data_IF_382776923985
#
_entry.id   IF_382776923985
#
_cell.length_a   1.000
_cell.length_b   1.000
_cell.length_c   1.000
_cell.angle_alpha   90.00
_cell.angle_beta   90.00
_cell.angle_gamma   90.00
#
_symmetry.space_group_name_H-M   'P 1'
#
loop_
_entity.id
_entity.type
_entity.pdbx_description
1 polymer ?
#
# COMPACT_ATOMS: atom_id res chain seq x y z
N UNK A 1 12.12 15.84 -16.90
CA UNK A 1 13.62 14.79 -15.91
C UNK A 1 13.38 13.84 -14.73
N UNK A 2 12.57 14.48 -13.87
CA UNK A 2 12.39 13.55 -12.76
C UNK A 2 11.50 12.42 -13.62
N UNK A 3 10.49 12.37 -14.08
CA UNK A 3 9.59 10.72 -14.97
C UNK A 3 10.66 10.28 -15.20
N UNK A 4 11.83 10.21 -15.91
CA UNK A 4 12.51 9.39 -16.68
C UNK A 4 13.50 8.77 -15.34
N UNK A 5 13.94 9.04 -14.85
CA UNK A 5 14.61 8.77 -13.16
C UNK A 5 14.20 7.91 -12.65
N UNK A 6 12.61 8.26 -12.34
CA UNK A 6 11.76 7.34 -11.70
C UNK A 6 11.56 6.28 -12.29
N UNK A 7 10.66 5.97 -13.80
CA UNK A 7 10.97 5.34 -14.51
C UNK A 7 12.20 4.45 -15.00
N UNK A 8 13.23 4.58 -15.01
CA UNK A 8 14.67 3.96 -15.05
C UNK A 8 14.61 3.28 -13.36
N UNK A 9 14.70 3.85 -12.32
CA UNK A 9 14.80 3.49 -11.22
C UNK A 9 13.90 2.35 -10.72
N UNK A 10 12.48 1.97 -11.68
CA UNK A 10 11.65 1.38 -11.31
C UNK A 10 11.43 -0.10 -12.54
N UNK A 11 12.39 0.55 -13.74
CA UNK A 11 12.42 -0.70 -14.66
C UNK A 11 12.82 -1.96 -14.14
N UNK A 12 13.71 -2.56 -13.06
CA UNK A 12 14.19 -3.74 -12.84
C UNK A 12 12.79 -4.40 -11.93
N UNK A 13 11.06 -3.38 -11.54
CA UNK A 13 10.42 -3.82 -10.57
C UNK A 13 9.38 -3.86 -11.56
N UNK A 14 9.25 -3.88 -12.44
CA UNK A 14 8.12 -3.69 -13.73
C UNK A 14 6.85 -4.57 -13.88
N UNK A 15 8.03 -5.84 -13.63
CA UNK A 15 6.90 -7.13 -13.44
C UNK A 15 6.03 -7.29 -12.18
N UNK A 16 6.46 -6.16 -10.99
CA UNK A 16 5.54 -6.29 -9.61
C UNK A 16 4.78 -5.18 -9.57
N UNK A 17 4.78 -4.51 -10.62
CA UNK A 17 3.93 -3.32 -10.46
C UNK A 17 3.08 -3.07 -11.54
N UNK A 18 2.11 -2.69 -10.91
CA UNK A 18 0.51 -2.40 -11.65
C UNK A 18 -0.02 -1.18 -11.63
N UNK A 19 -0.09 -0.05 -12.03
CA UNK A 19 -0.78 0.78 -12.42
C UNK A 19 -0.09 2.58 -12.58
N UNK A 20 -0.25 3.35 -12.18
CA UNK A 20 0.15 5.04 -12.24
C UNK A 20 1.16 4.68 -11.05
N UNK A 21 2.90 4.75 -11.70
CA UNK A 21 4.10 4.79 -10.86
C UNK A 21 3.47 6.09 -9.92
N UNK A 22 3.04 7.51 -10.32
CA UNK A 22 2.81 8.56 -9.66
C UNK A 22 1.66 8.78 -8.59
N UNK A 23 0.77 7.54 -8.70
CA UNK A 23 -0.46 7.28 -7.91
C UNK A 23 0.04 8.01 -5.97
N UNK A 24 -0.84 8.31 -5.25
CA UNK A 24 -0.82 8.78 -4.09
C UNK A 24 -1.03 7.61 -3.46
N UNK A 25 -1.35 6.26 -3.15
CA UNK A 25 -1.50 5.53 -2.72
C UNK A 25 -0.60 4.26 -3.45
N UNK A 26 -0.43 3.38 -2.61
CA UNK A 26 0.04 2.46 -3.27
C UNK A 26 -0.16 0.96 -2.17
N UNK A 27 -0.99 -0.10 -2.92
CA UNK A 27 -1.11 -1.33 -2.12
C UNK A 27 -0.31 -2.22 -2.25
N UNK A 28 0.33 -2.82 -1.38
CA UNK A 28 1.17 -4.07 -1.12
C UNK A 28 0.41 -5.27 -1.19
N UNK A 29 0.33 -5.96 -1.39
CA UNK A 29 0.38 -7.77 -1.69
C UNK A 29 1.10 -9.18 -2.09
N UNK A 30 1.27 -9.86 -1.53
CA UNK A 30 1.79 -10.93 -1.31
C UNK A 30 1.07 -12.04 -2.19
N UNK A 31 1.59 -11.52 -3.44
CA UNK A 31 0.42 -12.79 -5.02
C UNK A 31 -0.45 -11.34 -5.49
N UNK A 32 -1.25 -12.48 -6.45
CA UNK A 32 -1.92 -11.36 -7.62
C UNK A 32 -3.18 -11.29 -6.64
N UNK A 33 -4.01 -10.49 -6.14
CA UNK A 33 -4.80 -9.84 -5.78
C UNK A 33 -6.22 -10.51 -6.86
N UNK A 34 -7.25 -11.24 -6.46
CA UNK A 34 -8.27 -11.69 -6.56
C UNK A 34 -8.93 -10.19 -7.16
N UNK A 35 -9.91 -10.42 -8.72
CA UNK A 35 -10.39 -8.68 -8.66
C UNK A 35 -11.37 -8.23 -8.23
N UNK A 36 -12.20 -8.60 -6.98
CA UNK A 36 -13.18 -8.45 -6.61
C UNK A 36 -12.69 -7.63 -5.00
N UNK A 37 -11.26 -8.07 -4.69
CA UNK A 37 -10.53 -7.41 -3.81
C UNK A 37 -9.69 -6.18 -4.56
N UNK A 38 -9.44 -6.02 -5.56
CA UNK A 38 -8.57 -5.22 -6.10
C UNK A 38 -9.83 -4.15 -5.90
N UNK A 39 -11.05 -4.52 -6.85
CA UNK A 39 -12.21 -3.75 -7.15
C UNK A 39 -12.49 -3.09 -5.29
N UNK A 40 -12.50 -3.62 -4.44
CA UNK A 40 -13.12 -3.40 -3.24
C UNK A 40 -11.81 -2.14 -2.96
N UNK A 41 -10.21 -2.32 -2.91
CA UNK A 41 -9.26 -1.54 -2.55
C UNK A 41 -9.56 -0.61 -3.44
N UNK A 42 -9.96 -0.82 -5.17
CA UNK A 42 -9.73 0.72 -5.59
C UNK A 42 -10.87 1.62 -5.10
N UNK A 43 -12.06 1.23 -4.57
CA UNK A 43 -12.85 1.89 -4.49
C UNK A 43 -12.97 2.45 -2.47
N UNK A 44 -12.35 1.95 -1.70
CA UNK A 44 -11.83 2.69 -0.96
C UNK A 44 -10.71 3.23 -0.87
N UNK A 45 -9.99 2.99 -1.17
CA UNK A 45 -8.67 4.39 -1.96
C UNK A 45 -9.62 5.47 -2.72
N UNK A 46 -10.28 5.15 -3.98
CA UNK A 46 -11.28 6.30 -3.59
C UNK A 46 -12.14 7.30 -2.81
N UNK A 47 -12.59 6.21 -1.94
CA UNK A 47 -13.24 7.14 -0.63
C UNK A 47 -12.52 7.79 0.15
N UNK A 48 -11.34 7.62 0.36
CA UNK A 48 -10.50 8.06 1.19
C UNK A 48 -9.43 9.68 0.54
N UNK A 49 -9.92 9.40 -0.49
CA UNK A 49 -9.52 10.70 -1.35
C UNK A 49 -8.24 10.05 -2.03
N UNK A 50 -7.65 9.05 -2.49
CA UNK A 50 -6.27 8.59 -3.51
C UNK A 50 -7.21 7.62 -4.44
N UNK A 51 -7.63 7.81 -5.04
CA UNK A 51 -7.90 7.19 -6.09
C UNK A 51 -7.06 6.68 -6.55
N UNK A 52 -6.98 5.46 -7.66
CA UNK A 52 -6.33 4.63 -8.89
C UNK A 52 -4.66 4.13 -8.08
N UNK A 53 -5.49 3.60 -7.25
CA UNK A 53 -3.66 3.08 -6.23
C UNK A 53 -2.75 2.13 -7.16
N UNK A 54 -0.95 2.57 -6.99
CA UNK A 54 -0.30 1.89 -7.48
C UNK A 54 -0.14 0.05 -6.64
N UNK A 55 -0.34 -0.81 -7.41
CA UNK A 55 0.02 -2.21 -6.79
C UNK A 55 1.36 -2.55 -6.63
N UNK A 56 1.46 -3.22 -5.58
CA UNK A 56 3.08 -3.89 -5.88
C UNK A 56 2.98 -5.39 -4.96
N UNK A 57 3.04 -6.14 -6.52
CA UNK A 57 3.59 -7.50 -5.96
C UNK A 57 4.56 -8.16 -5.09
N UNK A 58 4.49 -8.31 -3.53
CA UNK A 58 5.87 -7.95 -3.37
C UNK A 58 5.68 -9.85 -2.98
N UNK A 59 5.30 -10.80 -3.60
CA UNK A 59 5.64 -12.12 -3.95
C UNK A 59 7.35 -11.99 -4.84
N UNK A 60 7.19 -11.38 -6.07
CA UNK A 60 8.24 -11.09 -6.82
C UNK A 60 9.72 -10.57 -6.42
N UNK A 61 9.37 -10.06 -4.58
CA UNK A 61 10.93 -9.49 -4.16
C UNK A 61 11.39 -9.77 -3.07
N UNK A 62 12.82 -9.45 -2.89
CA UNK A 62 13.68 -9.58 -1.87
C UNK A 62 12.84 -8.84 -1.07
N UNK A 63 12.94 -8.77 0.08
CA UNK A 63 13.06 -7.58 1.47
C UNK A 63 13.99 -5.95 0.42
N UNK A 64 14.94 -5.86 0.25
CA UNK A 64 15.77 -5.14 0.02
C UNK A 64 15.37 -4.36 -1.60
N UNK A 65 14.68 -5.04 -2.38
CA UNK A 65 13.67 -4.81 -3.60
C UNK A 65 12.67 -4.14 -3.78
N UNK A 66 11.65 -4.78 -2.34
CA UNK A 66 10.64 -3.91 -2.32
C UNK A 66 10.91 -2.61 -1.16
N UNK A 67 11.75 -2.58 -0.61
CA UNK A 67 12.43 -1.15 -0.04
C UNK A 67 12.47 -0.98 -1.37
N UNK A 68 13.86 -0.86 -2.36
CA UNK A 68 13.52 -0.04 -3.35
C UNK A 68 12.85 0.21 -4.12
N UNK A 69 11.62 -0.65 -4.44
CA UNK A 69 10.65 -0.24 -5.49
C UNK A 69 9.59 0.60 -4.57
N UNK A 70 9.40 0.37 -3.53
CA UNK A 70 8.12 1.26 -2.27
C UNK A 70 8.89 2.66 -2.45
N UNK A 71 10.30 2.37 -2.42
CA UNK A 71 10.66 3.94 -2.12
C UNK A 71 10.97 4.91 -3.69
N UNK A 72 10.94 3.94 -5.16
CA UNK A 72 10.92 4.44 -5.84
C UNK A 72 9.59 4.59 -6.19
N UNK A 73 8.54 4.46 -5.69
CA UNK A 73 7.21 4.59 -6.24
C UNK A 73 7.05 6.11 -5.47
N UNK A 74 7.62 6.15 -4.46
CA UNK A 74 7.55 7.27 -3.38
C UNK A 74 5.74 7.81 -3.01
N UNK A 75 5.46 6.76 -2.64
CA UNK A 75 3.63 7.19 -2.64
C UNK A 75 3.32 7.80 -1.07
N UNK A 76 2.47 8.33 -1.12
CA UNK A 76 2.04 9.31 -0.13
C UNK A 76 1.54 8.07 1.55
N UNK A 77 0.87 7.25 0.73
CA UNK A 77 0.48 6.67 1.66
C UNK A 77 0.62 5.06 1.72
N UNK A 78 0.46 4.26 2.10
CA UNK A 78 0.95 2.53 1.91
C UNK A 78 -0.09 1.66 2.83
N UNK A 79 -0.67 0.63 1.90
CA UNK A 79 -1.58 -0.11 2.13
C UNK A 79 -1.63 -1.70 1.92
N UNK A 80 -1.05 -2.12 3.09
CA UNK A 80 -0.75 -3.90 3.06
C UNK A 80 -1.92 -4.86 3.00
N UNK A 81 -1.74 -5.51 1.89
CA UNK A 81 -3.01 -5.72 2.01
C UNK A 81 -3.20 -7.74 2.82
N UNK A 82 -2.33 -7.68 3.11
CA UNK A 82 -2.34 -9.30 4.23
C UNK A 82 -0.61 -9.52 4.64
N UNK A 83 -0.90 -10.36 6.15
CA UNK A 83 0.22 -10.36 6.54
C UNK A 83 1.60 -10.84 5.93
N UNK A 84 1.76 -11.38 5.44
CA UNK A 84 2.80 -11.59 4.63
C UNK A 84 3.78 -10.63 3.99
N UNK A 85 2.38 -9.64 3.04
CA UNK A 85 3.45 -8.29 2.82
C UNK A 85 3.65 -7.56 4.12
N UNK A 86 3.30 -7.64 4.76
CA UNK A 86 3.34 -6.80 6.20
C UNK A 86 4.36 -7.53 6.90
N UNK A 87 4.62 -8.66 7.01
CA UNK A 87 6.17 -9.19 7.41
C UNK A 87 7.18 -9.20 6.62
N UNK A 88 6.68 -9.07 5.09
CA UNK A 88 8.06 -8.55 4.21
C UNK A 88 8.40 -7.11 4.38
N UNK A 89 7.51 -6.52 4.40
CA UNK A 89 7.99 -4.66 4.79
C UNK A 89 8.41 -4.21 5.98
N UNK A 90 8.13 -5.50 7.17
CA UNK A 90 9.10 -5.31 8.41
C UNK A 90 10.33 -5.22 8.72
N UNK A 91 10.55 -6.65 7.56
CA UNK A 91 11.82 -6.99 7.73
C UNK A 91 12.97 -5.58 6.15
N UNK A 92 12.02 -5.45 5.82
CA UNK A 92 12.43 -4.63 4.46
C UNK A 92 12.89 -2.84 5.13
N UNK A 93 11.87 -2.62 5.75
CA UNK A 93 12.09 -1.18 6.66
C UNK A 93 12.96 -1.35 8.00
N UNK A 94 13.10 -2.54 8.37
CA UNK A 94 13.69 -2.63 9.66
C UNK A 94 12.76 -2.34 10.69
N UNK A 95 11.14 -1.94 10.77
CA UNK A 95 10.32 -1.71 11.15
C UNK A 95 9.09 -2.61 11.84
N UNK A 96 8.48 -2.04 12.24
CA UNK A 96 7.42 -2.57 13.37
C UNK A 96 6.03 -2.63 12.00
N UNK A 97 5.19 -3.49 11.31
CA UNK A 97 3.73 -3.41 10.14
C UNK A 97 3.24 -4.45 11.09
N UNK A 98 2.28 -3.96 11.99
CA UNK A 98 1.38 -5.07 12.06
C UNK A 98 0.20 -4.62 11.74
N UNK A 99 -0.28 -6.03 11.80
CA UNK A 99 -1.33 -6.12 11.09
C UNK A 99 -2.85 -5.60 11.49
N UNK A 100 -3.88 -5.46 11.22
CA UNK A 100 -5.36 -4.69 11.43
C UNK A 100 -4.87 -3.11 12.21
N UNK A 101 -4.23 -2.14 11.79
CA UNK A 101 -3.62 -1.25 12.82
C UNK A 101 -3.28 -0.18 11.91
N UNK A 102 -3.41 1.20 11.88
CA UNK A 102 -2.72 2.41 11.52
C UNK A 102 -1.35 2.60 12.45
N UNK A 103 -0.26 3.04 11.38
CA UNK A 103 1.08 3.01 11.52
C UNK A 103 1.67 3.89 10.92
N UNK A 104 3.24 4.32 10.85
CA UNK A 104 3.78 5.12 9.81
C UNK A 104 5.19 3.94 9.40
N UNK A 105 5.12 4.14 8.12
CA UNK A 105 6.24 3.11 7.24
C UNK A 105 7.38 4.50 6.81
N UNK A 106 8.82 4.73 7.34
CA UNK A 106 9.58 5.48 7.14
C UNK A 106 8.61 6.70 7.07
N UNK A 107 7.82 7.50 8.29
CA UNK A 107 7.28 8.51 8.16
C UNK A 107 5.85 8.63 7.53
N UNK A 108 5.78 8.05 6.49
CA UNK A 108 4.31 8.10 6.06
C UNK A 108 3.24 7.25 6.23
N UNK A 109 1.72 7.61 6.52
CA UNK A 109 0.46 6.47 6.72
C UNK A 109 0.58 5.33 6.10
N UNK A 110 0.50 4.06 6.77
CA UNK A 110 0.48 2.80 6.60
C UNK A 110 -0.83 2.32 7.15
N UNK A 111 -1.35 1.37 6.90
CA UNK A 111 -2.50 0.86 6.96
C UNK A 111 -2.05 -0.88 6.84
N UNK A 112 -1.94 -1.96 7.86
CA UNK A 112 -1.75 -2.80 7.15
C UNK A 112 -2.98 -4.15 7.32
N UNK A 113 -3.16 -5.19 6.98
CA UNK A 113 -4.27 -5.76 7.04
C UNK A 113 -3.88 -7.72 6.92
N UNK A 114 -4.37 -8.14 8.23
CA UNK A 114 -4.23 -9.45 7.97
C UNK A 114 -4.53 -10.52 7.18
N UNK A 115 -5.60 -10.04 6.21
CA UNK A 115 -5.92 -10.50 5.41
C UNK A 115 -7.09 -9.82 4.92
N UNK A 116 -7.21 -8.68 4.11
CA UNK A 116 -7.96 -7.94 3.62
C UNK A 116 -9.30 -8.62 2.62
N UNK A 117 -8.94 -9.59 2.12
CA UNK A 117 -10.04 -10.65 1.10
C UNK A 117 -10.63 -11.49 2.17
N UNK A 118 -10.41 -11.91 3.45
CA UNK A 118 -11.26 -12.61 3.99
C UNK A 118 -11.73 -11.36 5.12
N UNK A 119 -11.58 -10.48 5.68
CA UNK A 119 -12.03 -9.35 6.12
C UNK A 119 -13.54 -8.74 5.13
N UNK A 120 -13.47 -9.06 3.56
CA UNK A 120 -14.63 -8.73 2.79
C UNK A 120 -15.81 -9.58 3.31
N UNK A 121 -15.88 -10.86 3.92
CA UNK A 121 -16.64 -11.76 4.08
C UNK A 121 -17.61 -11.17 4.94
N UNK A 122 -16.95 -10.45 6.09
CA UNK A 122 -17.88 -10.35 7.73
C UNK A 122 -18.21 -8.57 7.55
N UNK A 123 -19.62 -8.17 8.15
CA UNK A 123 -19.62 -6.75 8.21
C UNK A 123 -18.61 -6.24 9.03
N UNK A 124 -18.39 -6.87 10.02
CA UNK A 124 -17.87 -5.88 11.54
C UNK A 124 -16.35 -5.88 10.66
N UNK A 125 -15.59 -6.87 10.34
CA UNK A 125 -14.21 -6.38 9.84
C UNK A 125 -14.41 -5.19 8.75
N UNK A 126 -15.30 -5.29 8.11
CA UNK A 126 -15.49 -4.65 6.89
C UNK A 126 -15.04 -2.89 7.55
N UNK A 127 -15.91 -2.60 8.40
CA UNK A 127 -16.37 -1.78 9.25
C UNK A 127 -15.04 -0.82 10.19
N UNK A 128 -14.35 -1.93 10.63
CA UNK A 128 -13.10 -1.97 11.00
C UNK A 128 -11.80 -1.21 10.16
N UNK A 129 -11.79 -2.22 9.11
CA UNK A 129 -10.67 -1.77 7.77
C UNK A 129 -11.08 -0.49 7.28
N UNK A 130 -12.43 -0.32 7.36
CA UNK A 130 -13.06 0.98 6.60
C UNK A 130 -12.45 2.20 7.39
N UNK A 131 -12.42 2.20 9.11
CA UNK A 131 -12.18 3.01 10.23
C UNK A 131 -10.57 3.19 10.04
N UNK A 132 -10.05 2.18 9.85
CA UNK A 132 -8.58 2.42 9.16
C UNK A 132 -8.10 3.07 7.93
N UNK A 133 -8.51 2.78 7.13
CA UNK A 133 -8.65 3.65 5.90
C UNK A 133 -8.90 4.95 6.19
N UNK A 134 -9.90 5.49 7.16
CA UNK A 134 -9.89 6.67 6.80
C UNK A 134 -9.16 7.85 7.78
N UNK A 135 -7.94 6.76 8.33
CA UNK A 135 -7.02 7.56 9.25
C UNK A 135 -6.15 7.58 8.18
N UNK A 136 -5.83 7.25 7.02
CA UNK A 136 -4.72 7.74 5.99
C UNK A 136 -5.14 9.34 5.40
N UNK A 137 -6.62 9.42 5.15
CA UNK A 137 -7.15 10.72 4.51
C UNK A 137 -7.04 12.23 5.88
N UNK A 138 -6.72 11.97 7.04
CA UNK A 138 -7.09 12.70 8.21
C UNK A 138 -4.77 13.09 8.41
N UNK A 139 -4.36 12.48 7.75
CA UNK A 139 -2.94 12.58 7.49
C UNK A 139 -2.30 13.37 6.51
N UNK A 140 -2.85 13.36 5.14
CA UNK A 140 -2.97 13.45 4.27
C UNK A 140 -3.25 15.49 4.66
N UNK A 141 -4.36 15.26 5.06
CA UNK A 141 -5.07 16.85 5.32
C UNK A 141 -4.22 17.37 6.21
N UNK A 142 -3.69 17.26 7.27
CA UNK A 142 -2.77 17.51 7.97
C UNK A 142 -1.60 18.07 7.36
N UNK A 143 -0.94 17.34 6.62
CA UNK A 143 0.41 17.84 5.51
C UNK A 143 -0.13 18.49 4.67
N UNK A 144 -1.06 19.16 4.13
CA UNK A 144 -1.76 20.20 3.57
C UNK A 144 -1.76 21.72 4.45
N UNK A 145 -1.60 21.53 5.77
CA UNK A 145 -2.09 22.83 6.79
C UNK A 145 -0.53 23.04 7.03
N UNK A 146 0.47 22.55 6.90
CA UNK A 146 1.33 22.52 7.47
C UNK A 146 2.71 23.02 6.48
#
# INVERSE_FOLDING_TARGET
>A
MYTNAKVTSLTPYDAAIDGDIDASACVVSYGALPAHVRKALDAACGGVGMPDPVYLDASQLSPADAFAALEGLDPEAVIVADDVAAALLAQAYRANVTPDAYGRLFGRPCVAFSSFEADLEQERTKQRDWALLKMLRRSSERRKRA
#
